data_IF_037990336751
#
_entry.id   IF_037990336751
#
_cell.length_a   1.000
_cell.length_b   1.000
_cell.length_c   1.000
_cell.angle_alpha   90.00
_cell.angle_beta   90.00
_cell.angle_gamma   90.00
#
_symmetry.space_group_name_H-M   'P 1'
#
loop_
_entity.id
_entity.type
_entity.pdbx_description
1 polymer ?
#
# COMPACT_ATOMS: atom_id res chain seq x y z
N UNK A 1 -1.05 3.93 19.01
CA UNK A 1 -0.97 2.59 18.57
C UNK A 1 0.24 2.18 18.88
N UNK A 2 0.59 0.46 18.96
CA UNK A 2 1.71 -0.26 19.27
C UNK A 2 2.24 0.07 18.05
N UNK A 3 3.36 -0.07 17.60
CA UNK A 3 4.00 -0.51 16.32
C UNK A 3 3.76 -1.52 16.03
N UNK A 4 4.34 -3.07 16.90
CA UNK A 4 3.52 -4.03 16.79
C UNK A 4 1.95 -4.36 16.39
N UNK A 5 1.04 -3.83 16.77
CA UNK A 5 -0.23 -4.06 16.38
C UNK A 5 -0.14 -2.91 14.61
N UNK A 6 0.05 -1.87 14.41
CA UNK A 6 0.06 -1.70 12.98
C UNK A 6 0.77 -2.51 12.26
N UNK A 7 1.74 -2.91 12.53
CA UNK A 7 3.02 -3.84 11.70
C UNK A 7 2.25 -5.30 11.17
N UNK A 8 1.48 -5.79 11.86
CA UNK A 8 0.87 -7.09 12.31
C UNK A 8 -0.69 -6.91 11.67
N UNK A 9 -1.08 -5.91 11.99
CA UNK A 9 -2.79 -5.65 10.83
C UNK A 9 -2.89 -5.17 9.74
N UNK A 10 -1.83 -4.43 9.49
CA UNK A 10 -1.51 -4.25 8.07
C UNK A 10 -0.92 -5.12 6.95
N UNK A 11 -0.35 -6.36 7.33
CA UNK A 11 0.58 -7.85 6.91
C UNK A 11 -0.68 -8.58 6.57
N UNK A 12 -1.82 -8.18 7.66
CA UNK A 12 -2.95 -9.25 7.69
C UNK A 12 -3.65 -8.87 6.60
N UNK A 13 -4.40 -7.37 6.63
CA UNK A 13 -5.29 -7.44 5.78
C UNK A 13 -4.39 -6.79 4.34
N UNK A 14 -3.37 -6.81 4.42
CA UNK A 14 -2.72 -6.90 2.66
C UNK A 14 -2.38 -8.11 2.10
N UNK A 15 -2.56 -9.02 3.17
CA UNK A 15 -2.57 -10.32 2.79
C UNK A 15 -3.72 -10.88 2.40
N UNK A 16 -4.86 -10.51 3.04
CA UNK A 16 -6.02 -10.57 2.65
C UNK A 16 -6.87 -10.47 1.65
N UNK A 17 -6.47 -8.88 1.47
CA UNK A 17 -6.54 -8.08 0.01
C UNK A 17 -6.19 -8.45 -1.42
N UNK A 18 -4.87 -9.40 -0.89
CA UNK A 18 -4.44 -10.25 -2.30
C UNK A 18 -4.60 -11.64 -2.30
N UNK A 19 -5.28 -12.15 -1.47
CA UNK A 19 -5.77 -14.07 -0.93
C UNK A 19 -4.44 -14.38 -1.04
N UNK A 20 -3.47 -14.06 -0.09
CA UNK A 20 -1.95 -14.37 -0.22
C UNK A 20 -1.89 -15.51 1.06
N UNK A 21 -1.97 -16.30 1.19
CA UNK A 21 -1.86 -17.18 3.01
C UNK A 21 -0.75 -16.99 3.19
N UNK A 22 -0.51 -16.99 4.73
CA UNK A 22 0.43 -17.04 5.65
C UNK A 22 2.28 -17.75 4.95
N UNK A 23 1.49 -19.43 4.10
CA UNK A 23 2.39 -20.38 3.35
C UNK A 23 3.33 -19.81 2.73
N UNK A 24 1.92 -19.16 1.89
CA UNK A 24 2.62 -18.34 0.26
C UNK A 24 3.85 -17.40 0.85
N UNK A 25 3.10 -16.62 1.92
CA UNK A 25 3.84 -15.45 2.01
C UNK A 25 5.19 -15.51 2.34
N UNK A 26 5.50 -16.98 3.38
CA UNK A 26 6.79 -17.48 3.36
C UNK A 26 7.69 -17.71 2.32
N UNK A 27 7.03 -18.82 1.10
CA UNK A 27 7.60 -18.89 0.02
C UNK A 27 8.26 -17.81 -0.39
N UNK A 28 7.72 -16.72 -0.77
CA UNK A 28 7.55 -15.34 -1.07
C UNK A 28 8.77 -14.45 -0.69
N UNK A 29 8.60 -14.73 0.36
CA UNK A 29 9.79 -14.02 1.22
C UNK A 29 10.96 -15.15 1.64
N UNK A 30 10.93 -16.29 1.75
CA UNK A 30 12.02 -16.76 2.65
C UNK A 30 11.93 -16.51 3.66
N UNK A 31 11.24 -16.49 4.57
CA UNK A 31 10.92 -15.85 6.06
C UNK A 31 10.67 -17.15 6.38
N UNK A 32 10.95 -17.81 7.64
CA UNK A 32 10.03 -19.30 7.75
C UNK A 32 8.62 -18.63 8.42
N UNK A 33 8.07 -19.46 8.25
CA UNK A 33 6.44 -19.41 8.61
C UNK A 33 5.92 -19.28 10.22
N UNK A 34 6.94 -19.80 11.12
CA UNK A 34 6.88 -19.59 12.52
C UNK A 34 7.40 -18.42 12.42
N UNK A 35 8.17 -17.53 11.89
CA UNK A 35 8.62 -16.35 12.27
C UNK A 35 7.52 -15.40 11.92
N UNK A 36 7.10 -15.41 10.90
CA UNK A 36 5.55 -14.52 10.28
C UNK A 36 4.87 -14.94 10.97
N UNK A 37 4.58 -16.19 11.84
CA UNK A 37 3.41 -16.39 12.98
C UNK A 37 3.67 -15.48 14.12
N UNK A 38 4.87 -15.23 14.74
CA UNK A 38 4.78 -14.23 15.78
C UNK A 38 4.75 -12.84 15.32
N UNK A 39 5.20 -12.30 14.20
CA UNK A 39 4.91 -10.96 13.69
C UNK A 39 3.16 -10.87 13.54
N UNK A 40 2.82 -11.53 12.78
CA UNK A 40 1.37 -11.37 12.37
C UNK A 40 0.39 -11.67 14.00
N UNK A 41 1.16 -12.16 15.53
CA UNK A 41 0.29 -12.70 16.30
C UNK A 41 1.07 -11.50 17.47
N UNK A 42 1.77 -10.02 17.14
CA UNK A 42 2.07 -9.13 17.59
C UNK A 42 3.00 -9.30 18.91
N UNK A 43 3.64 -10.72 18.65
CA UNK A 43 4.68 -11.52 19.71
C UNK A 43 6.14 -11.18 19.17
N UNK A 44 5.96 -10.25 18.25
CA UNK A 44 7.55 -10.13 17.54
C UNK A 44 7.76 -8.81 16.26
N UNK A 45 8.67 -7.45 16.39
CA UNK A 45 8.61 -6.99 15.80
C UNK A 45 9.46 -7.14 14.32
N UNK A 46 9.68 -7.39 12.99
CA UNK A 46 10.14 -7.65 12.00
C UNK A 46 11.19 -6.57 12.54
N UNK A 47 12.29 -6.94 11.90
CA UNK A 47 13.86 -5.78 11.52
C UNK A 47 12.84 -5.27 10.06
N UNK A 48 13.66 -3.79 10.51
CA UNK A 48 13.85 -2.81 8.81
C UNK A 48 14.12 -3.45 7.57
N UNK A 49 15.09 -4.49 7.06
CA UNK A 49 14.94 -5.03 6.11
C UNK A 49 14.11 -7.04 5.94
N UNK A 50 13.74 -7.22 7.18
CA UNK A 50 12.81 -7.90 7.05
C UNK A 50 11.31 -7.60 7.07
N UNK A 51 11.19 -6.46 7.27
CA UNK A 51 9.70 -5.56 6.55
C UNK A 51 10.11 -5.20 4.97
N UNK A 52 10.97 -5.08 4.47
CA UNK A 52 11.35 -4.65 3.50
C UNK A 52 11.12 -5.95 2.59
N UNK A 53 11.70 -6.84 2.61
CA UNK A 53 10.81 -8.05 1.96
C UNK A 53 9.76 -8.76 2.24
N UNK A 54 9.03 -8.45 3.50
CA UNK A 54 7.53 -8.46 3.03
C UNK A 54 6.84 -7.76 2.16
N UNK A 55 7.23 -6.03 2.38
CA UNK A 55 6.75 -5.08 1.57
C UNK A 55 6.75 -5.67 -0.06
N UNK A 56 8.15 -6.09 -0.16
CA UNK A 56 8.64 -6.59 -1.43
C UNK A 56 7.63 -7.18 -1.96
N UNK A 57 7.42 -8.69 -1.23
CA UNK A 57 6.71 -9.93 -1.31
C UNK A 57 4.73 -9.38 -1.77
N UNK A 58 4.63 -8.42 -0.98
CA UNK A 58 3.17 -8.06 -1.24
C UNK A 58 3.30 -7.17 -1.86
N UNK A 59 3.79 -6.58 -2.94
CA UNK A 59 4.16 -5.20 -3.60
C UNK A 59 3.50 -4.40 -3.41
N UNK A 60 3.92 -3.89 -2.25
CA UNK A 60 4.33 -2.83 -1.58
C UNK A 60 5.27 -2.29 -1.43
N UNK A 61 5.62 -0.57 -1.30
CA UNK A 61 6.40 -0.20 -0.65
C UNK A 61 6.34 0.43 0.99
N UNK A 62 7.51 0.57 1.15
CA UNK A 62 7.80 0.72 3.01
C UNK A 62 6.49 1.96 3.27
N UNK A 63 7.05 3.41 2.42
CA UNK A 63 5.68 4.08 2.32
C UNK A 63 4.49 4.04 2.30
N UNK A 64 4.03 3.16 1.46
CA UNK A 64 2.31 2.56 1.03
C UNK A 64 2.54 1.44 2.14
N UNK A 65 2.97 0.87 3.13
CA UNK A 65 2.99 0.07 4.19
C UNK A 65 2.71 1.03 5.40
N UNK A 66 3.17 2.14 5.67
CA UNK A 66 3.08 2.69 6.89
C UNK A 66 1.95 3.99 6.66
N UNK A 67 1.47 4.16 5.15
CA UNK A 67 0.29 4.72 4.68
C UNK A 67 -0.91 4.58 5.47
N UNK A 68 -1.63 5.67 6.61
CA UNK A 68 -2.77 5.58 6.86
C UNK A 68 -4.05 6.22 6.18
N UNK A 69 -4.30 5.50 4.95
CA UNK A 69 -5.33 5.80 4.13
C UNK A 69 -5.32 5.47 2.67
N UNK A 70 -5.68 5.80 1.92
CA UNK A 70 -5.64 5.57 0.25
C UNK A 70 -4.07 6.13 0.23
N UNK A 71 -2.62 5.55 -0.43
CA UNK A 71 -1.78 5.66 -0.65
C UNK A 71 -1.51 7.04 -1.39
N UNK A 72 -2.46 7.69 -1.88
CA UNK A 72 -2.24 9.03 -2.41
C UNK A 72 -2.73 9.99 -1.53
N UNK A 73 -3.22 9.60 0.00
CA UNK A 73 -3.80 10.81 0.52
C UNK A 73 -4.94 11.41 -0.45
N UNK A 74 -5.69 11.01 -1.18
CA UNK A 74 -6.66 11.87 -1.94
C UNK A 74 -7.51 11.95 -1.67
N UNK A 75 -7.99 13.66 -1.42
CA UNK A 75 -9.79 13.65 -0.95
C UNK A 75 -11.02 13.12 -1.84
N UNK A 76 -11.97 12.95 -1.31
CA UNK A 76 -13.29 12.17 -2.04
C UNK A 76 -12.96 12.56 -3.41
N UNK A 77 -13.04 14.12 -3.82
CA UNK A 77 -12.70 15.18 -5.46
C UNK A 77 -11.40 14.80 -5.96
N UNK A 78 -10.37 14.63 -5.34
CA UNK A 78 -9.25 13.90 -5.93
C UNK A 78 -8.97 12.67 -7.04
N UNK A 79 -9.66 12.09 -6.05
CA UNK A 79 -9.85 10.55 -6.49
C UNK A 79 -10.71 10.55 -7.83
N UNK A 80 -11.64 11.55 -7.48
CA UNK A 80 -13.08 11.92 -8.58
C UNK A 80 -12.15 12.16 -10.09
N UNK A 81 -11.75 13.11 -9.93
CA UNK A 81 -10.31 14.13 -11.12
C UNK A 81 -9.65 12.70 -11.68
N UNK A 82 -8.87 12.01 -10.78
CA UNK A 82 -8.24 10.58 -11.42
C UNK A 82 -8.96 9.47 -12.31
N UNK A 83 -9.98 9.48 -11.52
CA UNK A 83 -10.80 8.31 -12.05
C UNK A 83 -10.85 8.67 -13.76
N UNK A 84 -11.41 10.27 -13.83
CA UNK A 84 -12.41 10.82 -14.83
C UNK A 84 -10.53 11.10 -15.37
N UNK A 85 -9.76 11.45 -15.31
CA UNK A 85 -8.89 11.70 -16.23
C UNK A 85 -7.91 10.80 -16.66
N UNK A 86 -8.13 9.54 -16.03
CA UNK A 86 -7.53 8.19 -16.46
C UNK A 86 -8.68 7.65 -17.79
N UNK A 87 -9.43 7.87 -18.26
CA UNK A 87 -10.44 7.89 -18.98
C UNK A 87 -10.60 8.58 -20.20
N UNK A 88 -9.36 9.93 -20.35
CA UNK A 88 -9.47 11.13 -21.10
C UNK A 88 -8.50 10.41 -22.18
N UNK A 89 -8.66 10.67 -23.49
CA UNK A 89 -7.54 11.10 -24.50
C UNK A 89 -6.18 11.76 -23.57
N UNK A 90 -5.07 12.07 -24.47
CA UNK A 90 -4.06 12.51 -24.84
C UNK A 90 -4.67 14.02 -24.64
N UNK A 91 -5.41 14.42 -26.15
CA UNK A 91 -5.96 16.05 -26.42
C UNK A 91 -7.04 16.39 -24.84
N UNK A 92 -7.89 15.34 -24.44
CA UNK A 92 -8.68 15.65 -23.76
C UNK A 92 -7.96 16.17 -22.26
N UNK A 93 -6.92 15.18 -22.11
CA UNK A 93 -5.96 15.70 -20.59
C UNK A 93 -5.74 17.02 -20.91
N UNK A 94 -5.32 17.29 -22.60
CA UNK A 94 -4.58 18.69 -22.46
C UNK A 94 -5.41 19.71 -22.04
N UNK A 95 -6.70 19.61 -22.87
CA UNK A 95 -7.62 20.48 -22.60
C UNK A 95 -7.67 21.01 -21.45
N UNK A 96 -8.17 19.72 -20.10
CA UNK A 96 -8.31 19.66 -18.83
C UNK A 96 -7.27 20.26 -18.08
N UNK A 97 -5.79 20.09 -18.63
CA UNK A 97 -5.02 21.23 -17.61
C UNK A 97 -4.78 22.22 -18.08
N UNK A 98 -5.13 23.31 -19.49
CA UNK A 98 -4.75 24.32 -19.59
C UNK A 98 -6.18 24.92 -18.72
N UNK A 99 -7.52 24.11 -18.21
CA UNK A 99 -8.40 24.76 -18.05
C UNK A 99 -8.01 25.23 -16.12
N UNK A 100 -7.13 24.21 -15.53
CA UNK A 100 -6.61 24.04 -14.62
C UNK A 100 -5.83 25.09 -13.82
N UNK A 101 -4.71 25.20 -15.07
CA UNK A 101 -4.06 26.38 -15.10
C UNK A 101 -4.33 27.48 -15.12
N UNK A 102 -5.30 27.90 -15.77
CA UNK A 102 -5.55 29.18 -15.90
C UNK A 102 -6.58 29.24 -14.59
N UNK A 103 -6.85 28.92 -14.04
CA UNK A 103 -7.92 28.93 -12.23
C UNK A 103 -6.93 29.10 -11.51
N UNK A 104 -5.76 28.55 -11.62
CA UNK A 104 -4.87 28.82 -10.25
C UNK A 104 -3.77 30.05 -10.33
N UNK A 105 -4.77 31.40 -10.62
CA UNK A 105 -4.23 32.82 -10.72
C UNK A 105 -4.33 32.76 -8.98
#
# INVERSE_FOLDING_TARGET
MQLEEYIADNMIELCEKRGISKYRLAQMTGIAQSSLGRIMAKESLPSLPTLEKICEALDVTLSQFFCEGDPDDLTQPQSEVLAIWNDLSVQEQEVVLAMLRGLQK
#
